data_IF_678697808252
#
_entry.id   IF_678697808252
#
_cell.length_a   1.000
_cell.length_b   1.000
_cell.length_c   1.000
_cell.angle_alpha   90.00
_cell.angle_beta   90.00
_cell.angle_gamma   90.00
#
_symmetry.space_group_name_H-M   'P 1'
#
loop_
_entity.id
_entity.type
_entity.pdbx_description
1 polymer ?
#
# COMPACT_ATOMS: atom_id res chain seq x y z
N UNK A 1 0.78 -4.64 -25.18
CA UNK A 1 1.76 -5.40 -23.77
C UNK A 1 0.17 -4.81 -22.48
N UNK A 2 0.23 -5.80 -21.36
CA UNK A 2 -0.83 -5.83 -20.42
C UNK A 2 -0.18 -4.16 -19.69
N UNK A 3 -1.36 -3.53 -19.21
CA UNK A 3 -1.15 -2.33 -17.78
C UNK A 3 -0.54 -3.33 -16.75
N UNK A 4 0.88 -3.41 -16.14
CA UNK A 4 1.28 -3.99 -15.37
C UNK A 4 0.43 -2.47 -14.20
N UNK A 5 -0.41 -2.58 -13.19
CA UNK A 5 -0.52 -2.00 -12.31
C UNK A 5 0.65 -2.29 -11.42
N UNK A 6 1.00 -0.63 -10.48
CA UNK A 6 1.73 -1.12 -9.37
C UNK A 6 1.11 -1.91 -8.29
N UNK A 7 1.69 -3.65 -8.74
CA UNK A 7 2.04 -4.51 -7.55
C UNK A 7 2.84 -3.78 -6.60
N UNK A 8 2.38 -3.51 -5.72
CA UNK A 8 3.44 -3.43 -4.41
C UNK A 8 4.22 -4.48 -4.35
N UNK A 9 5.38 -4.70 -4.74
CA UNK A 9 5.63 -5.70 -4.46
C UNK A 9 6.74 -5.53 -3.20
N UNK A 10 6.09 -6.16 -2.18
CA UNK A 10 6.65 -5.60 -0.88
C UNK A 10 8.14 -6.26 -0.53
N UNK A 11 9.22 -5.69 -1.04
CA UNK A 11 9.94 -5.36 -0.29
C UNK A 11 10.56 -5.30 1.11
N UNK A 12 9.80 -5.22 1.87
CA UNK A 12 9.93 -5.14 3.58
C UNK A 12 9.89 -6.80 3.84
N UNK A 13 9.45 -7.70 3.33
CA UNK A 13 9.94 -9.35 3.64
C UNK A 13 11.09 -9.83 2.61
N UNK A 14 11.69 -9.31 2.30
CA UNK A 14 13.37 -9.53 1.41
C UNK A 14 14.42 -9.28 2.88
N UNK A 15 15.87 -10.27 2.88
CA UNK A 15 16.81 -9.86 3.07
C UNK A 15 17.26 -8.71 2.70
N UNK A 16 18.71 -7.99 3.13
CA UNK A 16 18.56 -6.93 2.80
C UNK A 16 19.70 -7.04 1.14
N UNK A 17 20.38 -8.15 1.06
CA UNK A 17 21.07 -8.64 -0.29
C UNK A 17 20.22 -8.24 -1.47
N UNK A 18 18.84 -9.50 -1.30
CA UNK A 18 17.85 -9.42 -1.98
C UNK A 18 17.48 -8.88 -2.71
N UNK A 19 16.79 -7.72 -1.38
CA UNK A 19 16.16 -6.22 -1.81
C UNK A 19 17.40 -5.08 -3.04
N UNK A 20 18.27 -5.63 -2.46
CA UNK A 20 19.04 -4.11 -3.03
C UNK A 20 19.18 -5.03 -4.43
N UNK A 21 19.87 -5.95 -4.56
CA UNK A 21 19.69 -6.94 -5.82
C UNK A 21 18.38 -6.64 -6.67
N UNK A 22 17.54 -6.84 -6.07
CA UNK A 22 16.02 -6.39 -7.15
C UNK A 22 15.59 -5.35 -7.17
N UNK A 23 15.73 -4.00 -6.39
CA UNK A 23 15.88 -2.55 -6.69
C UNK A 23 17.08 -2.21 -7.31
N UNK A 24 17.95 -3.05 -8.12
CA UNK A 24 18.44 -2.65 -8.57
C UNK A 24 18.53 -2.94 -10.22
N UNK A 25 17.97 -4.02 -10.16
CA UNK A 25 16.87 -4.68 -11.37
C UNK A 25 15.96 -3.76 -12.01
N UNK A 26 15.41 -3.26 -11.10
CA UNK A 26 13.81 -2.52 -11.38
C UNK A 26 14.83 -0.94 -11.97
N UNK A 27 15.39 -0.52 -11.29
CA UNK A 27 15.72 0.31 -11.64
C UNK A 27 16.63 0.52 -13.18
N UNK A 28 17.14 -0.81 -13.46
CA UNK A 28 17.50 -0.42 -14.87
C UNK A 28 16.34 -0.50 -15.58
N UNK A 29 15.30 -1.48 -15.54
CA UNK A 29 13.86 -1.97 -16.11
C UNK A 29 13.32 -0.03 -16.22
N UNK A 30 13.25 -0.04 -15.48
CA UNK A 30 12.37 1.59 -15.42
C UNK A 30 13.45 2.46 -16.35
N UNK A 31 15.07 2.32 -16.41
CA UNK A 31 15.72 3.11 -17.19
C UNK A 31 15.65 3.13 -18.48
N UNK A 32 15.60 1.85 -19.08
CA UNK A 32 15.02 0.96 -20.60
C UNK A 32 14.05 1.19 -20.84
N UNK A 33 12.65 1.22 -19.79
CA UNK A 33 11.20 1.78 -20.52
C UNK A 33 11.05 3.22 -20.54
N UNK A 34 11.97 4.01 -19.77
CA UNK A 34 11.55 5.39 -19.67
C UNK A 34 12.48 6.01 -21.35
N UNK A 35 13.89 5.25 -21.77
CA UNK A 35 14.27 5.20 -23.05
C UNK A 35 13.58 4.78 -24.36
N UNK A 36 13.05 4.15 -23.70
CA UNK A 36 11.95 3.35 -25.01
C UNK A 36 10.81 4.17 -25.19
N UNK A 37 10.42 4.43 -24.01
CA UNK A 37 9.01 5.67 -24.39
C UNK A 37 8.95 6.96 -25.01
N UNK A 38 10.36 7.30 -24.67
CA UNK A 38 10.92 8.66 -25.33
C UNK A 38 11.73 8.27 -27.39
N UNK A 39 12.07 7.31 -26.99
CA UNK A 39 12.28 6.90 -28.60
C UNK A 39 10.98 6.47 -29.69
N UNK A 40 10.36 5.50 -28.65
CA UNK A 40 8.93 5.22 -29.53
C UNK A 40 8.01 6.70 -29.70
N UNK A 41 7.98 7.46 -28.58
CA UNK A 41 7.32 8.70 -28.74
C UNK A 41 7.73 9.74 -29.51
N UNK A 42 9.06 9.74 -29.71
CA UNK A 42 9.85 10.62 -31.22
C UNK A 42 9.26 10.03 -32.74
N UNK A 43 9.29 8.78 -33.00
CA UNK A 43 8.53 8.68 -34.23
C UNK A 43 7.57 8.41 -33.81
N UNK A 44 6.26 8.31 -33.44
CA UNK A 44 4.88 8.04 -33.29
C UNK A 44 4.26 9.83 -33.61
N UNK A 45 5.28 11.06 -33.03
CA UNK A 45 4.89 12.24 -33.27
C UNK A 45 5.74 12.71 -34.60
N UNK A 46 6.40 12.13 -34.94
CA UNK A 46 7.01 12.51 -36.27
C UNK A 46 5.64 12.36 -37.36
N UNK A 47 5.23 10.93 -37.35
CA UNK A 47 4.59 10.34 -38.01
C UNK A 47 3.44 11.07 -38.08
N UNK A 48 2.86 11.40 -36.86
CA UNK A 48 1.63 12.08 -36.81
C UNK A 48 1.73 13.70 -37.71
N UNK A 49 2.85 14.62 -37.60
CA UNK A 49 3.43 15.44 -38.20
C UNK A 49 3.28 15.28 -39.63
N UNK A 50 3.75 14.56 -40.12
CA UNK A 50 3.81 14.20 -41.71
C UNK A 50 2.30 13.86 -42.28
N UNK A 51 1.80 12.72 -41.36
CA UNK A 51 0.21 12.60 -41.76
C UNK A 51 -1.20 13.55 -41.70
N UNK A 52 -0.60 13.95 -40.31
CA UNK A 52 -1.53 15.65 -39.56
C UNK A 52 -1.74 16.30 -41.43
N UNK A 53 -0.89 16.92 -41.80
CA UNK A 53 -0.81 17.52 -42.81
C UNK A 53 -1.67 17.19 -43.75
N UNK A 54 -1.76 15.93 -44.49
CA UNK A 54 -2.74 14.92 -45.41
C UNK A 54 -3.93 14.55 -45.50
N UNK A 55 -4.30 15.33 -44.30
CA UNK A 55 -5.85 15.22 -44.23
C UNK A 55 -6.33 13.84 -43.82
N UNK A 56 -5.97 12.94 -43.83
CA UNK A 56 -6.42 11.74 -43.99
C UNK A 56 -6.22 11.11 -42.55
N UNK A 57 -7.03 9.89 -41.97
CA UNK A 57 -6.74 9.47 -40.41
C UNK A 57 -5.68 8.30 -40.56
N UNK A 58 -5.04 7.89 -41.54
CA UNK A 58 -3.77 7.02 -42.08
C UNK A 58 -3.11 6.96 -40.53
N UNK A 59 -2.43 7.69 -39.59
CA UNK A 59 -1.94 7.66 -38.40
C UNK A 59 -2.80 6.84 -37.33
N UNK A 60 -3.95 6.96 -37.67
CA UNK A 60 -4.52 6.11 -36.34
C UNK A 60 -4.36 4.17 -36.98
N UNK A 61 -4.47 4.17 -38.26
CA UNK A 61 -4.54 3.19 -38.88
C UNK A 61 -2.81 2.39 -38.43
N UNK A 62 -2.21 3.25 -39.13
CA UNK A 62 -0.46 2.87 -38.89
C UNK A 62 -0.22 2.84 -37.49
N UNK A 63 -0.43 3.34 -36.27
CA UNK A 63 0.02 2.88 -35.18
C UNK A 63 -0.73 2.05 -34.35
N UNK A 64 -1.60 1.13 -35.30
CA UNK A 64 -2.43 0.35 -34.89
C UNK A 64 -2.26 -0.89 -35.17
N UNK A 65 -1.69 -0.84 -36.47
CA UNK A 65 -0.59 -1.82 -37.28
C UNK A 65 0.42 -2.30 -36.66
N UNK A 66 0.89 -1.17 -36.16
CA UNK A 66 2.29 -1.56 -35.12
C UNK A 66 2.14 -2.00 -33.47
N UNK A 67 0.76 -2.47 -33.77
CA UNK A 67 -0.13 -3.01 -32.45
C UNK A 67 -0.13 -2.25 -31.06
N UNK A 68 -0.24 -0.76 -31.23
CA UNK A 68 -0.32 0.04 -30.22
C UNK A 68 -1.33 0.48 -30.17
N UNK A 69 -2.12 0.60 -28.82
CA UNK A 69 -3.54 0.92 -28.53
C UNK A 69 -3.11 2.47 -28.55
N UNK A 70 -4.37 3.15 -29.15
CA UNK A 70 -4.56 4.52 -29.08
C UNK A 70 -3.74 5.61 -27.65
N UNK A 71 -4.52 4.94 -26.60
CA UNK A 71 -3.89 5.41 -25.11
C UNK A 71 -2.35 5.58 -25.26
N UNK A 72 -1.84 4.58 -25.49
CA UNK A 72 -0.32 3.88 -25.65
C UNK A 72 0.30 4.79 -26.33
N UNK A 73 -0.39 4.96 -27.28
CA UNK A 73 0.48 5.71 -28.76
C UNK A 73 0.50 7.28 -28.13
N UNK A 74 -0.09 7.93 -27.46
CA UNK A 74 -0.28 9.07 -27.15
C UNK A 74 0.34 9.58 -25.76
N UNK A 75 0.26 8.37 -25.18
CA UNK A 75 1.55 8.68 -23.65
C UNK A 75 2.68 8.18 -24.41
N UNK A 76 3.07 7.69 -25.18
CA UNK A 76 4.34 7.87 -25.35
C UNK A 76 4.79 9.03 -26.07
N UNK A 77 4.00 9.61 -27.27
CA UNK A 77 3.79 11.09 -27.83
C UNK A 77 3.75 12.23 -26.85
N UNK A 78 3.46 12.11 -25.61
CA UNK A 78 3.06 13.34 -24.77
C UNK A 78 4.38 13.09 -23.57
N UNK A 79 5.05 11.73 -23.40
CA UNK A 79 6.10 11.79 -22.98
C UNK A 79 7.42 12.11 -23.46
N UNK A 80 7.46 11.93 -24.86
CA UNK A 80 8.35 12.53 -25.52
C UNK A 80 8.64 14.02 -25.56
N UNK A 81 6.89 14.63 -26.07
CA UNK A 81 6.52 16.09 -25.79
C UNK A 81 7.10 16.65 -24.72
N UNK A 82 6.45 16.04 -23.18
CA UNK A 82 7.27 16.05 -21.55
C UNK A 82 8.57 16.50 -21.55
N UNK A 83 9.35 14.95 -21.78
CA UNK A 83 10.39 15.41 -21.85
C UNK A 83 11.29 16.08 -22.95
N UNK A 84 10.64 16.45 -24.12
CA UNK A 84 11.77 17.14 -24.93
C UNK A 84 10.71 18.87 -24.64
N UNK A 85 9.99 19.39 -24.30
CA UNK A 85 9.78 20.46 -23.33
C UNK A 85 10.67 20.74 -22.15
N UNK A 86 10.93 19.99 -21.09
CA UNK A 86 12.05 19.74 -20.04
C UNK A 86 13.10 20.12 -20.54
N UNK A 87 13.57 19.59 -21.94
CA UNK A 87 15.02 20.26 -22.37
C UNK A 87 15.58 21.07 -22.66
N UNK A 88 15.19 22.29 -22.01
CA UNK A 88 16.12 23.48 -22.35
C UNK A 88 18.02 22.86 -22.17
N UNK A 89 18.26 22.53 -21.74
CA UNK A 89 19.61 21.94 -21.95
C UNK A 89 19.83 20.76 -22.80
N UNK A 90 18.80 19.99 -23.60
CA UNK A 90 18.69 19.60 -25.20
C UNK A 90 18.77 20.55 -26.29
N UNK A 91 17.77 21.46 -26.18
CA UNK A 91 17.92 22.60 -26.65
C UNK A 91 19.05 23.50 -26.86
N UNK A 92 19.49 23.62 -26.02
CA UNK A 92 21.15 24.23 -25.70
C UNK A 92 22.17 23.93 -26.02
N UNK A 93 22.28 21.97 -26.23
CA UNK A 93 23.52 21.31 -26.68
C UNK A 93 22.59 21.51 -28.04
N UNK A 94 21.87 21.45 -28.60
CA UNK A 94 21.51 21.27 -30.12
C UNK A 94 21.58 22.68 -30.66
N UNK A 95 21.13 23.85 -30.05
CA UNK A 95 22.02 24.91 -30.47
C UNK A 95 22.93 25.18 -30.67
N UNK A 96 24.31 24.83 -29.44
CA UNK A 96 25.38 24.75 -29.51
C UNK A 96 26.07 23.90 -30.62
N UNK A 97 25.17 22.65 -31.03
CA UNK A 97 25.60 21.26 -32.30
C UNK A 97 25.52 22.40 -34.11
N UNK A 98 24.81 23.26 -33.57
CA UNK A 98 23.91 23.86 -35.22
C UNK A 98 25.06 24.93 -35.61
N UNK A 99 25.07 24.56 -37.03
CA UNK A 99 26.38 25.10 -37.50
C UNK A 99 25.70 27.00 -37.43
N UNK A 100 26.90 27.72 -37.16
CA UNK A 100 26.75 29.53 -36.52
C UNK A 100 25.99 30.09 -37.22
N UNK A 101 25.82 30.09 -38.80
CA UNK A 101 25.08 30.58 -39.31
C UNK A 101 23.47 30.48 -39.21
N UNK A 102 22.69 29.04 -39.17
CA UNK A 102 21.67 28.91 -38.33
C UNK A 102 21.56 29.44 -37.04
N UNK A 103 22.21 29.64 -35.84
CA UNK A 103 22.43 29.88 -34.64
C UNK A 103 22.33 31.30 -34.44
N UNK A 104 23.00 32.32 -35.69
CA UNK A 104 22.85 33.46 -35.83
C UNK A 104 21.51 34.07 -36.42
N UNK A 105 20.63 32.96 -37.19
CA UNK A 105 19.64 33.52 -37.80
C UNK A 105 17.92 33.57 -36.39
N UNK A 106 18.54 32.48 -35.98
CA UNK A 106 17.21 31.43 -34.75
C UNK A 106 17.19 32.35 -33.57
N UNK A 107 18.21 33.26 -33.14
CA UNK A 107 18.33 33.98 -31.99
C UNK A 107 18.37 35.35 -32.42
N UNK A 108 17.81 35.77 -33.99
CA UNK A 108 17.48 37.26 -34.21
C UNK A 108 16.19 37.71 -32.74
N UNK A 109 15.93 38.82 -33.20
CA UNK A 109 14.77 39.20 -32.02
C UNK A 109 13.67 39.22 -33.16
N UNK A 110 13.72 39.34 -34.84
CA UNK A 110 13.05 39.44 -35.71
C UNK A 110 12.68 38.08 -36.50
N UNK A 111 13.59 36.62 -35.71
CA UNK A 111 13.04 35.68 -36.14
C UNK A 111 11.72 34.94 -36.16
N UNK A 112 11.37 34.36 -37.38
CA UNK A 112 9.88 33.81 -37.39
C UNK A 112 10.01 32.18 -36.29
N UNK A 113 9.47 32.51 -35.14
CA UNK A 113 9.14 30.98 -34.23
C UNK A 113 8.52 30.17 -34.75
N UNK A 114 8.25 29.94 -35.85
CA UNK A 114 7.43 28.46 -36.41
C UNK A 114 9.10 27.84 -37.64
N UNK A 115 9.55 28.82 -38.10
CA UNK A 115 10.72 28.73 -38.67
C UNK A 115 11.99 28.03 -38.03
N UNK A 116 12.10 29.03 -36.39
CA UNK A 116 13.24 28.70 -35.90
C UNK A 116 12.56 26.89 -35.30
N UNK A 117 11.28 26.31 -35.07
CA UNK A 117 10.40 25.42 -34.40
C UNK A 117 11.17 24.21 -35.21
N UNK A 118 11.20 24.64 -36.51
CA UNK A 118 11.48 23.83 -37.74
C UNK A 118 13.00 23.47 -37.86
N UNK A 119 13.81 24.39 -37.43
CA UNK A 119 15.42 24.48 -37.11
C UNK A 119 15.53 23.31 -35.95
N UNK A 120 15.14 23.44 -34.73
CA UNK A 120 14.97 22.64 -33.31
C UNK A 120 14.02 21.49 -33.91
N UNK A 121 13.61 20.86 -34.92
CA UNK A 121 13.02 19.60 -35.16
C UNK A 121 13.96 18.99 -35.94
N UNK A 122 14.84 19.41 -36.68
CA UNK A 122 16.10 18.82 -37.73
C UNK A 122 15.33 18.99 -38.95
N UNK A 123 14.11 19.39 -39.18
CA UNK A 123 13.46 19.32 -40.27
C UNK A 123 14.50 20.76 -41.52
N UNK A 124 15.13 21.99 -40.44
CA UNK A 124 16.02 22.64 -41.40
C UNK A 124 17.40 22.21 -41.36
N UNK A 125 18.54 22.21 -42.04
CA UNK A 125 20.04 21.80 -41.59
C UNK A 125 20.89 22.68 -42.15
N UNK A 126 20.48 23.60 -42.86
CA UNK A 126 20.63 24.38 -43.99
C UNK A 126 20.34 26.05 -43.82
N UNK A 127 21.26 27.15 -44.29
CA UNK A 127 20.76 28.52 -43.82
C UNK A 127 19.33 28.73 -44.94
N UNK A 128 20.03 28.30 -46.07
CA UNK A 128 19.20 28.39 -47.46
C UNK A 128 17.96 27.70 -47.10
N UNK A 129 17.47 26.08 -46.81
CA UNK A 129 16.43 26.14 -46.20
C UNK A 129 15.36 26.55 -45.24
N UNK A 130 16.31 27.94 -44.50
CA UNK A 130 15.74 28.72 -43.29
C UNK A 130 15.12 29.78 -44.24
N UNK A 131 16.00 30.61 -44.99
CA UNK A 131 15.57 31.15 -45.74
C UNK A 131 14.28 31.66 -46.48
N UNK A 132 14.02 30.18 -47.31
CA UNK A 132 13.01 29.85 -48.01
C UNK A 132 11.90 29.27 -47.19
N UNK A 133 11.90 28.71 -46.35
CA UNK A 133 11.02 28.94 -45.24
C UNK A 133 9.91 29.64 -44.86
N UNK A 134 10.73 31.26 -44.48
CA UNK A 134 10.36 32.29 -44.02
C UNK A 134 9.88 33.33 -45.23
N UNK A 135 10.38 32.92 -46.22
CA UNK A 135 10.15 33.69 -47.60
C UNK A 135 8.46 33.12 -47.95
N UNK A 136 8.68 31.62 -47.80
CA UNK A 136 7.27 31.19 -48.06
C UNK A 136 6.17 31.25 -46.99
N UNK A 137 6.42 31.62 -45.50
CA UNK A 137 5.84 32.35 -44.68
C UNK A 137 5.05 33.65 -44.81
N UNK A 138 5.83 34.53 -45.18
CA UNK A 138 5.68 35.43 -45.20
C UNK A 138 4.64 35.56 -46.49
N UNK A 139 4.84 35.09 -47.63
CA UNK A 139 3.77 35.27 -48.82
C UNK A 139 2.40 34.89 -48.50
N UNK A 140 2.38 33.51 -47.53
CA UNK A 140 0.82 32.95 -47.51
C UNK A 140 0.39 33.23 -46.54
N UNK A 141 1.33 34.61 -45.42
CA UNK A 141 0.40 35.52 -44.60
C UNK A 141 0.18 36.69 -45.66
N UNK A 142 0.49 37.33 -46.37
CA UNK A 142 0.22 37.95 -47.39
C UNK A 142 -0.64 37.88 -48.43
N UNK A 143 -0.87 36.88 -48.90
CA UNK A 143 -1.69 36.20 -49.58
C UNK A 143 -3.46 35.84 -48.23
N UNK A 144 -3.12 35.77 -47.21
CA UNK A 144 -4.25 36.02 -46.43
C UNK A 144 -4.50 37.35 -45.73
N UNK A 145 -4.21 37.97 -45.70
CA UNK A 145 -4.39 39.38 -45.32
C UNK A 145 -4.99 40.21 -46.72
N UNK A 146 -4.21 39.60 -48.35
CA UNK A 146 -5.32 39.76 -49.08
C UNK A 146 -6.21 39.81 -49.43
N UNK A 147 -6.85 38.00 -48.98
CA UNK A 147 -8.00 37.66 -49.15
C UNK A 147 -9.02 38.00 -47.88
N UNK A 148 -8.29 38.31 -46.90
CA UNK A 148 -9.21 39.08 -45.79
C UNK A 148 -9.73 40.59 -45.63
N UNK A 149 -8.84 41.07 -46.54
CA UNK A 149 -9.23 42.29 -46.66
C UNK A 149 -10.41 42.69 -48.08
N UNK A 150 -10.04 41.57 -49.00
CA UNK A 150 -11.27 41.47 -49.94
C UNK A 150 -12.35 40.80 -49.43
N UNK A 151 -12.70 39.70 -48.46
CA UNK A 151 -13.69 39.11 -47.43
C UNK A 151 -14.26 40.38 -47.16
N UNK A 152 -13.56 40.74 -46.33
CA UNK A 152 -14.61 42.43 -45.10
C UNK A 152 -14.91 43.54 -46.32
N UNK A 153 -14.64 43.03 -47.42
CA UNK A 153 -14.97 44.27 -48.55
C UNK A 153 -16.64 43.81 -49.21
N UNK A 154 -16.01 42.45 -49.37
CA UNK A 154 -17.35 41.31 -49.84
C UNK A 154 -18.61 41.89 -48.77
N UNK A 155 -17.91 41.56 -47.18
CA UNK A 155 -19.41 41.73 -46.71
C UNK A 155 -19.39 43.35 -47.04
N UNK A 156 -19.06 44.25 -46.77
CA UNK A 156 -19.78 45.27 -46.75
C UNK A 156 -20.20 46.51 -47.85
N UNK A 157 -20.34 45.30 -49.16
CA UNK A 157 -20.92 45.14 -50.49
C UNK A 157 -22.01 44.50 -51.02
N UNK A 158 -22.25 43.97 -50.35
CA UNK A 158 -23.60 42.68 -49.96
C UNK A 158 -24.71 43.38 -49.72
N UNK A 159 -25.19 44.14 -50.50
CA UNK A 159 -26.82 44.95 -50.87
C UNK A 159 -27.69 43.89 -50.12
N UNK A 160 -28.71 44.18 -49.21
CA UNK A 160 -29.97 43.49 -48.87
C UNK A 160 -30.47 42.84 -49.39
N UNK A 161 -29.89 41.54 -49.97
CA UNK A 161 -31.27 40.63 -49.95
C UNK A 161 -32.17 40.17 -48.42
N UNK A 162 -33.48 40.48 -48.60
CA UNK A 162 -34.31 39.99 -47.56
C UNK A 162 -34.40 38.54 -47.54
N UNK A 163 -33.32 37.80 -47.54
CA UNK A 163 -33.68 36.30 -46.75
C UNK A 163 -34.21 36.11 -45.76
N UNK A 164 -35.64 36.45 -45.41
CA UNK A 164 -36.66 35.74 -44.29
C UNK A 164 -35.91 34.30 -43.99
N UNK A 165 -34.52 33.77 -43.25
CA UNK A 165 -34.33 32.66 -42.61
C UNK A 165 -35.88 32.36 -41.72
N UNK A 166 -36.86 31.53 -42.26
CA UNK A 166 -37.58 30.92 -41.01
C UNK A 166 -36.35 29.89 -40.19
N UNK A 167 -36.15 30.16 -39.00
CA UNK A 167 -35.60 29.38 -38.49
C UNK A 167 -36.49 28.50 -37.93
N UNK A 168 -36.56 27.37 -38.55
CA UNK A 168 -37.87 26.36 -38.49
C UNK A 168 -37.11 25.84 -36.78
N UNK A 169 -37.01 25.87 -36.29
CA UNK A 169 -37.10 25.24 -34.82
C UNK A 169 -37.72 23.88 -34.72
N UNK A 170 -37.47 22.49 -35.19
CA UNK A 170 -37.82 21.34 -35.11
C UNK A 170 -38.90 21.20 -34.05
N UNK A 171 -40.21 20.61 -34.08
CA UNK A 171 -41.52 20.92 -33.38
C UNK A 171 -41.02 20.57 -32.13
N UNK A 172 -40.20 19.41 -32.41
CA UNK A 172 -39.67 18.59 -30.59
C UNK A 172 -38.47 19.67 -30.52
N UNK A 173 -38.10 20.30 -30.78
CA UNK A 173 -36.75 21.06 -29.97
C UNK A 173 -36.84 21.49 -28.71
N UNK A 174 -38.18 22.32 -28.29
CA UNK A 174 -38.60 22.62 -26.99
C UNK A 174 -38.67 21.43 -26.15
N UNK A 175 -39.42 20.33 -26.72
CA UNK A 175 -39.60 19.09 -25.87
C UNK A 175 -38.08 18.06 -25.50
N UNK A 176 -37.09 18.31 -26.47
CA UNK A 176 -35.95 17.86 -26.29
C UNK A 176 -35.16 18.96 -25.16
N UNK A 177 -35.19 19.95 -24.58
CA UNK A 177 -34.66 21.15 -24.05
C UNK A 177 -35.23 20.97 -23.06
N UNK A 178 -36.60 20.87 -22.18
CA UNK A 178 -36.88 20.54 -21.18
C UNK A 178 -36.63 18.64 -20.58
N UNK A 179 -36.77 17.83 -21.47
CA UNK A 179 -36.12 16.52 -21.31
C UNK A 179 -34.56 16.33 -21.00
N UNK A 180 -34.11 17.45 -21.38
CA UNK A 180 -32.27 17.68 -20.90
C UNK A 180 -32.76 18.07 -19.76
N UNK A 181 -33.22 19.34 -19.38
CA UNK A 181 -33.59 19.72 -18.06
C UNK A 181 -33.90 18.73 -16.98
N UNK A 182 -35.23 18.04 -17.48
CA UNK A 182 -35.41 16.51 -15.88
C UNK A 182 -34.38 15.69 -16.46
N UNK A 183 -33.78 15.49 -16.74
CA UNK A 183 -32.64 14.30 -17.63
C UNK A 183 -31.38 15.27 -16.07
N UNK A 184 -30.89 16.27 -16.09
CA UNK A 184 -29.93 17.31 -15.51
C UNK A 184 -30.42 17.19 -13.84
N UNK A 185 -31.44 17.49 -13.76
CA UNK A 185 -32.39 17.36 -12.43
C UNK A 185 -32.09 15.77 -12.03
N UNK A 186 -32.84 14.77 -12.72
CA UNK A 186 -32.60 13.23 -12.21
C UNK A 186 -30.98 13.10 -11.83
N UNK A 187 -30.00 13.26 -13.16
CA UNK A 187 -28.21 13.30 -12.44
C UNK A 187 -27.93 13.69 -11.24
N UNK A 188 -28.55 15.37 -10.94
CA UNK A 188 -28.30 15.97 -9.75
C UNK A 188 -28.75 14.95 -8.40
N UNK A 189 -29.52 14.85 -8.35
CA UNK A 189 -30.60 13.69 -7.48
C UNK A 189 -30.25 12.61 -7.09
N UNK A 190 -29.74 12.04 -8.36
CA UNK A 190 -28.66 10.81 -8.12
C UNK A 190 -27.58 10.93 -7.70
N UNK A 191 -26.86 11.77 -7.93
CA UNK A 191 -25.31 12.53 -7.53
C UNK A 191 -25.75 12.17 -5.64
N UNK A 192 -26.86 13.28 -5.09
CA UNK A 192 -27.21 13.49 -4.08
C UNK A 192 -27.04 12.35 -3.01
N UNK A 193 -27.84 11.15 -3.95
CA UNK A 193 -28.23 9.76 -3.25
C UNK A 193 -26.88 9.58 -3.41
N UNK A 194 -25.75 9.12 -4.31
CA UNK A 194 -24.99 8.59 -4.41
C UNK A 194 -23.65 8.58 -3.22
N UNK A 195 -23.99 9.98 -3.00
CA UNK A 195 -23.17 10.91 -2.62
C UNK A 195 -23.36 10.49 -0.64
N UNK A 196 -24.78 10.33 -0.33
CA UNK A 196 -25.81 10.09 0.92
C UNK A 196 -25.14 8.41 1.83
N UNK A 197 -25.53 7.74 0.12
CA UNK A 197 -24.75 6.20 0.37
C UNK A 197 -23.53 5.89 0.65
N UNK A 198 -22.22 6.65 -0.04
CA UNK A 198 -21.56 6.90 0.23
C UNK A 198 -21.17 7.11 1.66
N UNK A 199 -21.44 7.83 2.66
CA UNK A 199 -21.55 8.72 3.72
C UNK A 199 -22.10 7.42 4.90
N UNK A 200 -22.91 7.18 4.22
CA UNK A 200 -23.41 5.84 5.23
C UNK A 200 -22.82 4.57 5.37
N UNK A 201 -21.86 4.04 4.08
CA UNK A 201 -21.19 3.08 3.50
C UNK A 201 -20.01 3.11 4.70
N UNK A 202 -19.55 4.55 4.78
CA UNK A 202 -18.17 4.48 5.29
C UNK A 202 -18.36 4.58 7.16
N UNK A 203 -19.46 5.07 7.39
CA UNK A 203 -19.69 5.07 8.67
C UNK A 203 -20.29 3.50 9.08
N UNK A 204 -20.53 2.57 8.16
CA UNK A 204 -21.27 0.99 8.89
C UNK A 204 -19.73 0.53 8.99
N UNK A 205 -18.59 0.89 7.72
CA UNK A 205 -17.27 0.27 7.58
C UNK A 205 -16.78 0.51 8.75
N UNK A 206 -16.55 1.89 9.17
CA UNK A 206 -15.68 2.46 10.50
C UNK A 206 -17.00 1.28 11.84
N UNK A 207 -17.82 1.56 11.69
CA UNK A 207 -18.92 0.79 12.92
C UNK A 207 -18.20 -0.67 12.97
N UNK A 208 -18.06 -1.19 12.14
CA UNK A 208 -17.24 -2.74 11.81
C UNK A 208 -16.25 -3.66 11.57
N UNK A 209 -15.31 -2.33 11.37
CA UNK A 209 -13.85 -2.11 11.99
C UNK A 209 -13.85 -1.89 13.79
N UNK A 210 -14.59 -1.10 14.35
CA UNK A 210 -14.60 -1.37 15.54
C UNK A 210 -15.14 -2.47 16.28
N UNK A 211 -16.07 -3.23 15.94
CA UNK A 211 -16.61 -3.96 16.24
C UNK A 211 -15.74 -5.17 16.20
N UNK A 212 -15.19 -5.39 15.10
CA UNK A 212 -14.31 -6.69 14.87
C UNK A 212 -12.73 -6.21 15.87
N UNK A 213 -12.29 -5.21 16.05
CA UNK A 213 -11.78 -4.23 17.28
C UNK A 213 -12.05 -5.37 18.72
N UNK A 214 -13.52 -4.91 19.11
CA UNK A 214 -14.16 -5.57 20.56
C UNK A 214 -13.94 -6.64 20.19
N UNK A 215 -14.70 -7.48 19.59
CA UNK A 215 -14.24 -8.82 19.24
C UNK A 215 -13.22 -9.66 19.84
N UNK A 216 -11.99 -9.42 18.79
CA UNK A 216 -10.85 -9.50 19.45
C UNK A 216 -10.20 -9.34 20.67
N UNK A 217 -10.49 -8.43 20.91
CA UNK A 217 -10.04 -7.94 22.88
C UNK A 217 -10.90 -8.60 23.71
N UNK A 218 -11.97 -9.18 22.89
CA UNK A 218 -13.19 -9.91 23.90
C UNK A 218 -12.55 -11.18 23.93
N UNK A 219 -11.96 -11.69 22.97
CA UNK A 219 -11.35 -13.32 22.73
C UNK A 219 -10.35 -13.24 23.59
N UNK A 220 -9.63 -12.09 23.51
CA UNK A 220 -7.94 -12.14 24.51
C UNK A 220 -8.72 -12.19 26.11
N UNK A 221 -9.56 -11.44 26.43
CA UNK A 221 -10.30 -11.28 28.28
C UNK A 221 -10.63 -13.14 28.14
N UNK A 222 -11.03 -13.70 27.53
CA UNK A 222 -12.04 -14.62 27.61
C UNK A 222 -10.69 -15.87 27.57
N UNK A 223 -9.47 -16.03 27.10
CA UNK A 223 -8.56 -16.75 27.31
C UNK A 223 -7.98 -16.44 28.83
N UNK A 224 -7.54 -14.87 29.18
CA UNK A 224 -7.16 -14.47 30.05
C UNK A 224 -8.22 -14.85 31.37
N UNK A 225 -8.95 -15.13 31.39
CA UNK A 225 -10.34 -15.53 32.48
C UNK A 225 -9.93 -17.44 32.45
N UNK A 226 -9.81 -17.80 31.26
CA UNK A 226 -9.29 -19.69 31.62
C UNK A 226 -8.19 -19.47 32.50
N UNK A 227 -7.61 -19.07 31.62
CA UNK A 227 -5.95 -18.92 32.36
C UNK A 227 -6.07 -18.55 34.11
N UNK A 228 -6.93 -17.24 34.24
CA UNK A 228 -6.71 -17.14 35.59
C UNK A 228 -7.59 -18.43 36.81
N UNK A 229 -8.67 -19.15 36.15
CA UNK A 229 -9.27 -20.21 36.36
C UNK A 229 -8.44 -21.21 37.09
N UNK A 230 -7.69 -21.26 35.95
CA UNK A 230 -6.64 -22.62 36.11
C UNK A 230 -5.73 -22.60 37.00
N UNK A 231 -5.16 -21.30 37.40
CA UNK A 231 -4.49 -20.68 38.55
C UNK A 231 -5.21 -20.61 39.95
N UNK A 232 -6.22 -20.10 40.11
CA UNK A 232 -7.20 -20.11 41.00
C UNK A 232 -7.37 -21.78 41.72
N UNK A 233 -8.09 -22.94 40.62
CA UNK A 233 -8.25 -24.20 40.75
C UNK A 233 -6.82 -24.81 41.61
N UNK A 234 -5.42 -24.34 40.88
CA UNK A 234 -4.19 -24.78 41.29
C UNK A 234 -3.72 -24.34 43.11
N UNK A 235 -4.19 -22.94 43.10
CA UNK A 235 -4.33 -22.25 44.18
C UNK A 235 -5.32 -22.92 45.63
N UNK A 236 -6.55 -23.09 45.19
CA UNK A 236 -7.09 -23.81 45.86
C UNK A 236 -7.10 -25.66 46.30
N UNK A 237 -6.16 -25.97 45.38
CA UNK A 237 -6.06 -27.09 46.18
C UNK A 237 -5.20 -27.04 46.58
N UNK A 238 -3.79 -26.50 46.29
CA UNK A 238 -2.83 -26.05 47.30
C UNK A 238 -3.07 -25.77 49.05
N UNK A 239 -4.10 -24.76 49.32
CA UNK A 239 -4.46 -24.31 50.23
C UNK A 239 -5.13 -25.07 51.21
N UNK A 240 -5.93 -26.12 50.72
CA UNK A 240 -6.42 -27.66 50.62
C UNK A 240 -5.65 -28.76 51.39
N UNK A 241 -4.33 -28.57 50.58
CA UNK A 241 -3.15 -29.32 51.07
C UNK A 241 -2.43 -29.49 52.10
N UNK A 242 -2.58 -27.78 52.07
CA UNK A 242 -1.59 -27.05 53.21
C UNK A 242 -2.70 -27.05 54.66
N UNK A 243 -3.71 -26.97 54.27
CA UNK A 243 -4.85 -27.19 55.78
C UNK A 243 -4.71 -28.40 56.26
N UNK A 244 -5.08 -29.63 55.29
CA UNK A 244 -4.92 -30.50 55.59
C UNK A 244 -3.38 -31.03 56.47
N UNK A 245 -2.51 -30.87 56.33
CA UNK A 245 -1.06 -30.82 56.16
C UNK A 245 -0.79 -30.22 57.84
N UNK A 246 -1.76 -28.97 57.96
CA UNK A 246 -1.43 -28.42 59.27
C UNK A 246 -2.19 -28.79 60.23
N UNK A 247 -3.31 -29.78 60.28
CA UNK A 247 -4.27 -30.73 61.01
C UNK A 247 -3.70 -31.76 61.14
N UNK A 248 -2.91 -31.98 60.31
CA UNK A 248 -2.44 -33.56 61.13
C UNK A 248 -0.82 -33.52 61.51
N UNK A 249 -0.22 -32.29 61.73
CA UNK A 249 0.94 -31.99 62.39
C UNK A 249 0.34 -31.41 63.85
N UNK A 250 -0.91 -30.94 63.66
CA UNK A 250 -1.45 -30.36 65.36
C UNK A 250 -1.53 -31.81 66.28
N UNK A 251 -2.18 -32.62 65.17
CA UNK A 251 -2.34 -34.24 65.58
C UNK A 251 -1.50 -34.66 66.23
N UNK A 252 -0.16 -34.62 65.34
CA UNK A 252 1.40 -35.17 65.78
C UNK A 252 1.60 -35.00 66.69
N UNK A 253 1.59 -33.19 67.09
CA UNK A 253 2.14 -32.90 68.59
C UNK A 253 1.08 -32.99 69.52
N UNK A 254 0.20 -33.65 69.54
CA UNK A 254 -1.14 -33.85 70.59
C UNK A 254 -0.80 -34.78 70.78
N UNK A 255 -0.52 -35.99 69.51
CA UNK A 255 -0.10 -37.37 70.22
C UNK A 255 1.50 -37.72 70.76
N UNK A 256 2.03 -37.08 70.56
CA UNK A 256 3.64 -36.61 71.09
C UNK A 256 3.14 -36.03 72.71
N UNK A 257 2.76 -34.78 72.75
CA UNK A 257 2.92 -34.28 74.33
C UNK A 257 1.97 -34.67 75.13
N UNK A 258 0.70 -35.64 74.72
CA UNK A 258 -0.22 -36.02 75.37
C UNK A 258 -0.27 -37.41 75.48
N UNK A 259 -0.14 -38.14 74.52
CA UNK A 259 -0.42 -39.80 74.67
C UNK A 259 1.08 -40.76 75.36
N UNK A 260 2.29 -39.82 74.45
CA UNK A 260 3.80 -40.06 74.34
C UNK A 260 4.63 -39.59 75.48
N UNK A 261 4.26 -38.55 75.90
CA UNK A 261 5.06 -37.89 77.16
C UNK A 261 5.80 -39.23 77.59
N UNK A 262 4.86 -39.92 78.36
CA UNK A 262 5.63 -41.37 79.36
C UNK A 262 6.54 -41.48 78.84
N UNK A 263 7.02 -41.89 77.98
CA UNK A 263 7.96 -42.51 76.83
C UNK A 263 9.09 -42.34 77.52
N UNK A 264 9.10 -40.76 77.34
CA UNK A 264 10.37 -39.59 77.68
C UNK A 264 10.87 -39.80 79.10
N UNK A 265 10.06 -40.16 79.80
CA UNK A 265 10.41 -40.41 81.72
C UNK A 265 11.14 -41.81 81.67
N UNK A 266 12.54 -41.48 82.11
CA UNK A 266 13.16 -42.30 82.79
C UNK A 266 12.98 -43.35 83.78
N UNK A 267 11.40 -43.42 84.19
CA UNK A 267 11.17 -44.17 85.16
C UNK A 267 10.17 -44.98 85.22
N UNK A 268 9.48 -44.81 84.08
CA UNK A 268 8.66 -45.71 82.97
C UNK A 268 9.38 -46.74 82.55
N UNK A 269 10.63 -46.25 82.03
CA UNK A 269 11.65 -47.10 81.29
C UNK A 269 12.29 -48.07 82.33
N UNK A 270 12.79 -47.83 83.51
CA UNK A 270 13.14 -48.42 84.77
C UNK A 270 12.17 -49.60 85.33
N UNK A 271 10.50 -49.19 85.38
CA UNK A 271 9.74 -50.09 85.77
C UNK A 271 9.32 -50.79 84.52
N UNK A 272 9.45 -51.37 83.81
CA UNK A 272 9.13 -51.76 82.39
C UNK A 272 10.10 -53.52 82.61
N UNK A 273 10.19 -54.03 83.33
CA UNK A 273 11.40 -55.19 84.00
C UNK A 273 11.18 -56.70 83.30
N UNK A 274 11.61 -56.49 82.21
CA UNK A 274 12.02 -57.64 81.14
C UNK A 274 12.55 -57.23 80.06
N UNK A 275 13.92 -58.01 79.83
CA UNK A 275 14.61 -57.63 78.51
C UNK A 275 13.64 -57.93 77.37
N UNK A 276 12.40 -58.69 77.76
CA UNK A 276 11.47 -58.79 76.13
C UNK A 276 11.12 -57.34 76.25
N UNK A 277 10.47 -56.82 76.83
CA UNK A 277 9.87 -55.32 76.92
C UNK A 277 10.42 -54.44 76.65
N UNK A 278 11.90 -54.91 76.71
CA UNK A 278 12.80 -53.48 76.04
C UNK A 278 12.88 -53.43 74.80
N UNK A 279 13.34 -54.87 74.42
CA UNK A 279 13.34 -55.28 73.21
C UNK A 279 12.33 -54.48 71.80
N UNK A 280 10.54 -54.51 72.57
CA UNK A 280 9.45 -54.14 71.90
C UNK A 280 9.77 -53.15 71.82
N UNK A 281 10.19 -52.03 72.84
CA UNK A 281 10.10 -50.51 72.49
C UNK A 281 11.67 -49.88 71.76
N UNK A 282 12.02 -50.74 71.29
CA UNK A 282 13.75 -50.91 70.41
C UNK A 282 12.79 -51.29 68.89
N UNK A 283 11.89 -52.40 69.08
CA UNK A 283 11.09 -52.55 67.90
C UNK A 283 10.70 -51.39 67.06
N UNK A 284 10.07 -50.51 68.15
CA UNK A 284 9.14 -49.45 67.98
C UNK A 284 10.03 -48.28 67.51
N UNK A 285 11.28 -47.85 68.48
CA UNK A 285 12.41 -46.70 67.50
C UNK A 285 12.79 -47.04 66.27
N UNK A 286 13.41 -48.55 66.06
CA UNK A 286 13.24 -48.93 64.90
C UNK A 286 12.20 -48.79 63.81
N UNK A 287 11.01 -48.81 63.69
CA UNK A 287 9.92 -49.15 63.02
C UNK A 287 10.02 -47.32 62.75
N UNK A 288 9.74 -46.48 63.89
CA UNK A 288 9.84 -44.74 63.57
C UNK A 288 10.67 -44.23 63.39
N UNK A 289 11.97 -44.77 63.31
CA UNK A 289 13.24 -44.20 62.26
C UNK A 289 13.33 -44.40 61.03
N UNK A 290 12.71 -46.06 60.40
CA UNK A 290 12.83 -45.87 59.39
C UNK A 290 11.52 -45.66 58.36
N UNK A 291 10.17 -45.43 59.48
CA UNK A 291 9.46 -44.45 58.48
C UNK A 291 9.36 -42.66 58.34
N UNK A 292 10.62 -42.55 59.22
CA UNK A 292 10.65 -40.71 58.94
C UNK A 292 11.88 -41.29 57.93
N UNK A 293 12.69 -41.85 57.66
CA UNK A 293 13.45 -42.16 56.61
C UNK A 293 13.14 -42.54 55.77
N UNK A 294 11.87 -42.85 55.45
CA UNK A 294 10.99 -43.04 54.19
C UNK A 294 10.32 -41.86 53.18
N UNK A 295 10.27 -41.11 54.75
CA UNK A 295 9.14 -39.71 54.63
C UNK A 295 10.16 -38.72 54.32
N UNK A 296 11.72 -38.34 54.76
CA UNK A 296 12.56 -37.91 54.14
C UNK A 296 13.11 -38.15 52.69
N UNK A 297 13.04 -39.44 52.34
CA UNK A 297 13.33 -39.52 50.83
C UNK A 297 12.19 -38.64 49.82
N UNK A 298 11.16 -38.62 50.30
CA UNK A 298 10.01 -37.75 49.37
C UNK A 298 9.58 -36.11 49.26
N UNK A 299 10.30 -35.87 50.87
CA UNK A 299 10.59 -34.36 51.25
C UNK A 299 11.68 -34.11 50.16
N UNK A 300 11.70 -32.68 48.81
CA UNK A 300 12.26 -32.10 48.42
C UNK A 300 13.80 -31.85 49.18
N UNK A 301 14.62 -31.60 48.85
CA UNK A 301 16.03 -30.48 49.04
C UNK A 301 15.53 -29.24 48.73
N UNK A 302 15.92 -28.60 50.09
CA UNK A 302 15.42 -26.95 49.39
C UNK A 302 15.77 -26.64 48.12
N UNK A 303 15.12 -26.30 47.63
CA UNK A 303 15.02 -25.36 46.30
C UNK A 303 14.18 -26.42 45.29
N UNK A 304 13.76 -27.77 45.72
CA UNK A 304 12.83 -28.47 44.53
C UNK A 304 11.33 -28.62 45.16
N UNK A 305 10.75 -27.80 43.24
CA UNK A 305 9.09 -27.98 43.70
C UNK A 305 8.98 -29.08 43.65
N UNK A 306 7.88 -30.00 43.85
CA UNK A 306 7.07 -30.79 43.27
C UNK A 306 5.80 -30.59 42.69
N UNK A 307 6.09 -30.19 41.26
CA UNK A 307 4.45 -29.76 40.35
C UNK A 307 3.75 -31.08 39.88
N UNK A 308 2.73 -31.47 40.06
CA UNK A 308 1.88 -32.79 39.44
C UNK A 308 2.44 -34.11 40.18
N UNK A 309 3.81 -34.45 40.57
CA UNK A 309 3.63 -35.67 41.42
C UNK A 309 5.58 -36.20 40.10
N UNK A 310 5.80 -34.69 39.51
CA UNK A 310 7.45 -34.73 38.87
C UNK A 310 8.37 -34.04 39.74
N UNK A 311 9.72 -34.42 39.69
CA UNK A 311 10.70 -33.34 40.58
C UNK A 311 10.84 -32.84 38.81
N UNK A 312 11.21 -31.70 39.39
CA UNK A 312 11.57 -30.40 38.25
C UNK A 312 12.81 -29.97 38.61
N UNK A 313 13.88 -29.89 37.81
CA UNK A 313 15.06 -29.27 38.47
C UNK A 313 14.98 -27.66 37.82
N UNK A 314 15.53 -26.57 38.83
CA UNK A 314 15.85 -25.85 38.39
C UNK A 314 17.02 -25.25 37.81
#
# INVERSE_FOLDING_TARGET
>A
MNEIAPNDFNYSLLDAKTKEFLEERANIIYGIQSKSAYEIGKQLAKAQKELSTRGYGCFEEWYRSLGFKTTKAYEYINHFKFVSSQNEETKINFFESLPKTLQAQVSKPSANPEVNQAVFNGDIKTHKEYKELERRLKLKDQALEAVKGELERVKQTKTKEKVIEKEVIPHDYKATQDLNKQLLGKNKDLSDELDSVKRSLRLKEASYEMLEKETSEALALKESIEHLRADKEKLENSVTNIFNLSKLVTKFEDFFDEEMAPLRFKTLIQGIGKDAQIEKLRDILTLTENWLDEMNKIIPEDGRTIIEGEIINE
#
